data_IF_304485467014
#
_entry.id   IF_304485467014
#
_cell.length_a   1.000
_cell.length_b   1.000
_cell.length_c   1.000
_cell.angle_alpha   90.00
_cell.angle_beta   90.00
_cell.angle_gamma   90.00
#
_symmetry.space_group_name_H-M   'P 1'
#
loop_
_entity.id
_entity.type
_entity.pdbx_description
1 polymer ?
#
# COMPACT_ATOMS: atom_id res chain seq x y z
N UNK A 1 27.36 2.01 -1.44
CA UNK A 1 26.38 2.71 -2.07
C UNK A 1 25.03 2.95 -1.38
N UNK A 2 25.09 4.19 -0.31
CA UNK A 2 23.24 3.92 0.37
C UNK A 2 22.29 3.83 -0.74
N UNK A 3 21.42 2.59 -0.58
CA UNK A 3 19.96 2.93 -1.23
C UNK A 3 19.49 3.58 -0.64
N UNK A 4 18.16 3.71 -1.52
CA UNK A 4 17.54 5.51 -1.23
C UNK A 4 16.47 5.17 -0.92
N UNK A 5 16.50 4.10 -0.10
CA UNK A 5 14.67 4.11 0.60
C UNK A 5 15.27 3.06 2.09
N UNK A 6 14.41 3.27 2.93
CA UNK A 6 14.57 2.94 4.42
C UNK A 6 13.49 1.30 4.55
N UNK A 7 12.77 1.43 3.94
CA UNK A 7 11.86 -0.35 3.87
C UNK A 7 11.54 -0.58 2.08
N UNK A 8 10.88 -1.86 2.55
CA UNK A 8 10.53 -2.13 1.47
C UNK A 8 8.98 -2.92 1.73
N UNK A 9 7.88 -2.68 0.94
CA UNK A 9 6.97 -3.37 0.86
C UNK A 9 6.53 -4.21 -0.08
N UNK A 10 6.06 -5.02 -0.11
CA UNK A 10 4.77 -6.15 -1.39
C UNK A 10 3.87 -5.26 -1.07
N UNK A 11 3.49 -5.28 -2.38
CA UNK A 11 1.74 -4.56 -2.59
C UNK A 11 1.40 -5.31 -3.30
N UNK A 12 0.01 -6.18 -3.36
CA UNK A 12 -0.74 -6.93 -4.44
C UNK A 12 -1.84 -6.17 -5.29
N UNK A 13 -1.36 -5.94 -6.33
CA UNK A 13 -3.39 -5.65 -6.92
C UNK A 13 -4.12 -6.48 -7.21
N UNK A 14 -5.37 -7.07 -6.85
CA UNK A 14 -6.74 -7.79 -6.58
C UNK A 14 -7.80 -7.32 -7.23
N UNK A 15 -8.42 -8.29 -7.53
CA UNK A 15 -9.94 -7.83 -8.03
C UNK A 15 -10.29 -8.35 -9.98
N UNK A 16 -11.87 -8.67 -10.04
CA UNK A 16 -12.33 -8.72 -11.52
C UNK A 16 -11.44 -8.09 -12.55
N UNK A 17 -11.35 -8.99 -13.33
CA UNK A 17 -10.95 -8.69 -14.64
C UNK A 17 -11.76 -7.49 -15.11
N UNK A 18 -10.58 -6.60 -15.80
CA UNK A 18 -10.97 -5.28 -16.52
C UNK A 18 -11.51 -4.29 -15.41
N UNK A 19 -11.08 -4.45 -14.69
CA UNK A 19 -11.24 -3.46 -13.48
C UNK A 19 -10.08 -2.24 -13.34
N UNK A 20 -9.16 -2.37 -13.95
CA UNK A 20 -7.77 -1.60 -14.43
C UNK A 20 -7.15 -1.48 -13.34
N UNK A 21 -6.30 -2.82 -12.65
CA UNK A 21 -5.29 -3.21 -11.53
C UNK A 21 -3.83 -2.76 -12.57
N UNK A 22 -4.01 -3.20 -13.69
CA UNK A 22 -2.83 -3.00 -14.56
C UNK A 22 -2.45 -1.43 -14.77
N UNK A 23 -3.35 -0.99 -14.99
CA UNK A 23 -3.79 0.52 -15.83
C UNK A 23 -3.15 1.27 -14.29
N UNK A 24 -3.78 1.19 -13.09
CA UNK A 24 -3.21 1.36 -12.08
C UNK A 24 -2.03 1.60 -11.79
N UNK A 25 -1.40 0.50 -11.68
CA UNK A 25 -0.03 0.23 -11.42
C UNK A 25 0.83 0.84 -12.59
N UNK A 26 0.72 0.69 -13.57
CA UNK A 26 1.37 1.77 -14.65
C UNK A 26 1.11 2.84 -14.56
N UNK A 27 -0.17 3.82 -14.39
CA UNK A 27 0.06 4.91 -14.27
C UNK A 27 0.85 5.37 -12.82
N UNK A 28 0.72 4.71 -11.62
CA UNK A 28 1.58 5.07 -10.68
C UNK A 28 3.27 4.90 -11.09
N UNK A 29 3.56 3.74 -12.07
CA UNK A 29 5.25 3.76 -12.30
C UNK A 29 5.23 4.73 -13.71
N UNK A 30 4.84 4.69 -13.84
CA UNK A 30 5.43 5.25 -15.29
C UNK A 30 4.32 6.80 -16.27
N UNK A 31 3.90 6.86 -15.21
CA UNK A 31 2.72 8.06 -15.60
C UNK A 31 1.68 7.82 -16.75
N UNK A 32 1.46 7.13 -17.56
CA UNK A 32 1.07 7.02 -18.24
C UNK A 32 -0.63 6.10 -18.53
N UNK A 33 -1.43 5.73 -19.45
CA UNK A 33 -2.71 5.43 -19.63
C UNK A 33 -2.90 4.82 -21.15
N UNK A 34 -2.87 3.84 -21.54
CA UNK A 34 -3.03 2.98 -22.62
C UNK A 34 -4.59 2.79 -22.50
N UNK A 35 -5.48 2.98 -23.63
CA UNK A 35 -6.81 2.28 -23.69
C UNK A 35 -6.74 0.47 -23.92
N UNK A 36 -5.66 0.32 -24.68
CA UNK A 36 -5.60 -0.71 -24.97
C UNK A 36 -4.62 -1.28 -24.42
N UNK A 37 -4.70 -2.32 -23.48
CA UNK A 37 -4.55 -3.34 -22.79
C UNK A 37 -4.49 -4.44 -23.14
N UNK A 38 -3.16 -5.46 -23.22
CA UNK A 38 -3.84 -6.89 -23.48
C UNK A 38 -4.23 -7.89 -21.97
N UNK A 39 -5.15 -8.48 -21.72
CA UNK A 39 -5.56 -9.09 -20.14
C UNK A 39 -3.78 -9.26 -20.06
N UNK A 40 -3.85 -8.99 -18.95
CA UNK A 40 -2.43 -9.70 -18.01
C UNK A 40 -2.47 -10.94 -17.88
N UNK A 41 -1.46 -11.44 -18.68
CA UNK A 41 -1.43 -13.13 -18.42
C UNK A 41 0.09 -13.38 -17.28
N UNK A 42 -0.35 -13.96 -16.34
CA UNK A 42 0.78 -14.23 -14.64
C UNK A 42 0.73 -12.65 -13.78
N UNK A 43 1.86 -11.86 -13.74
CA UNK A 43 2.23 -10.85 -13.19
C UNK A 43 3.17 -10.20 -13.64
N UNK A 44 2.78 -8.36 -13.87
CA UNK A 44 3.28 -7.49 -14.26
C UNK A 44 4.58 -6.88 -13.06
N UNK A 45 5.41 -6.91 -12.95
CA UNK A 45 6.14 -6.30 -11.86
C UNK A 45 6.36 -4.43 -12.13
N UNK A 46 5.92 -3.69 -10.93
CA UNK A 46 6.49 -2.41 -10.74
C UNK A 46 7.13 -2.19 -9.28
N UNK A 47 7.80 -0.64 -10.19
CA UNK A 47 8.40 -0.42 -8.03
C UNK A 47 8.14 1.45 -8.24
N UNK A 48 7.91 2.15 -6.93
CA UNK A 48 7.78 2.99 -6.73
C UNK A 48 8.37 3.03 -5.62
N UNK A 49 9.38 3.98 -5.15
CA UNK A 49 9.52 4.48 -3.62
C UNK A 49 8.66 6.34 -3.95
N UNK A 50 8.14 5.97 -2.44
CA UNK A 50 7.70 6.93 -1.80
C UNK A 50 7.66 6.98 -0.62
N UNK A 51 7.37 8.79 0.07
CA UNK A 51 7.82 9.00 1.32
C UNK A 51 6.85 8.71 2.09
N UNK A 52 7.08 8.01 3.53
CA UNK A 52 6.24 7.93 4.26
C UNK A 52 6.61 8.47 5.83
N UNK A 53 5.68 8.44 6.90
CA UNK A 53 5.81 8.92 8.18
C UNK A 53 6.31 10.34 8.08
N UNK A 54 6.21 11.37 9.25
CA UNK A 54 6.41 12.93 9.40
C UNK A 54 8.00 13.28 8.66
N UNK A 55 7.94 14.14 8.12
CA UNK A 55 7.10 15.37 7.94
C UNK A 55 5.80 14.96 7.00
N UNK A 56 6.16 14.20 5.67
CA UNK A 56 5.35 14.15 4.63
C UNK A 56 4.01 13.76 4.99
N UNK A 57 3.81 12.82 6.62
CA UNK A 57 2.33 12.57 7.00
C UNK A 57 1.27 13.71 7.36
N UNK A 58 2.48 14.23 8.07
CA UNK A 58 1.69 15.78 8.40
C UNK A 58 1.01 16.78 7.34
N UNK A 59 1.11 16.93 6.43
CA UNK A 59 0.74 18.04 5.33
C UNK A 59 -0.38 16.58 4.39
N UNK A 60 -0.54 15.40 4.60
CA UNK A 60 -1.52 14.93 4.37
C UNK A 60 -2.63 14.49 6.09
N UNK A 61 -2.17 15.45 6.68
CA UNK A 61 -2.95 14.91 7.99
C UNK A 61 -3.95 16.32 8.55
N UNK A 62 -4.71 16.84 7.81
CA UNK A 62 -5.47 18.46 7.75
C UNK A 62 -6.41 18.18 7.71
N UNK A 63 -7.09 17.17 7.41
CA UNK A 63 -8.74 16.59 6.48
C UNK A 63 -8.91 15.60 7.18
N UNK A 64 -8.68 15.06 8.11
CA UNK A 64 -8.86 13.66 8.71
C UNK A 64 -9.29 12.96 9.91
N UNK A 65 -9.99 14.16 10.55
CA UNK A 65 -10.76 14.33 11.81
C UNK A 65 -12.22 15.51 12.10
N UNK A 66 -12.91 15.20 10.95
CA UNK A 66 -14.34 16.24 11.07
C UNK A 66 -15.39 15.89 10.48
N UNK A 67 -15.74 14.48 11.24
CA UNK A 67 -17.18 13.61 10.43
C UNK A 67 -17.94 13.37 11.98
N UNK A 68 -17.55 14.36 13.28
CA UNK A 68 -18.52 14.76 14.15
C UNK A 68 -18.39 15.60 15.10
N UNK A 69 -18.35 17.06 15.15
CA UNK A 69 -19.36 17.57 15.72
C UNK A 69 -20.30 18.86 14.98
N UNK A 70 -21.30 18.25 15.68
CA UNK A 70 -22.81 19.21 14.85
C UNK A 70 -22.61 20.43 15.66
N UNK A 71 -23.10 21.03 14.83
CA UNK A 71 -23.49 22.97 15.06
C UNK A 71 -24.28 23.56 16.01
N UNK A 72 -23.55 24.35 16.52
CA UNK A 72 -24.72 25.66 17.26
C UNK A 72 -23.86 27.00 16.95
N UNK A 73 -24.81 28.17 16.78
CA UNK A 73 -23.98 29.25 16.78
C UNK A 73 -24.47 29.90 17.74
N UNK A 74 -23.70 31.14 18.51
CA UNK A 74 -24.61 32.72 19.29
C UNK A 74 -23.50 32.91 19.65
N UNK A 75 -23.86 34.17 18.90
CA UNK A 75 -23.71 35.42 19.76
C UNK A 75 -21.79 36.13 19.92
N UNK A 76 -22.18 37.24 19.82
CA UNK A 76 -20.96 38.37 20.08
C UNK A 76 -21.91 38.93 21.26
N UNK A 77 -20.88 39.16 22.35
CA UNK A 77 -21.33 40.94 22.50
C UNK A 77 -19.61 42.00 22.69
N UNK A 78 -20.04 43.07 22.13
CA UNK A 78 -19.18 44.14 22.78
C UNK A 78 -18.82 44.60 24.50
N UNK A 79 -17.58 44.61 24.65
CA UNK A 79 -17.20 46.11 25.40
C UNK A 79 -15.85 46.13 26.38
N UNK A 80 -14.97 46.87 25.77
CA UNK A 80 -15.09 47.93 26.81
C UNK A 80 -13.76 48.12 27.57
N UNK A 81 -12.95 48.45 27.25
CA UNK A 81 -11.59 49.29 28.48
C UNK A 81 -12.17 49.98 29.95
N UNK A 82 -11.07 50.00 30.69
CA UNK A 82 -9.85 50.97 30.75
C UNK A 82 -8.86 50.77 31.88
N UNK A 83 -7.58 51.65 31.58
CA UNK A 83 -6.62 51.15 32.50
C UNK A 83 -5.79 50.50 33.20
N UNK A 84 -4.61 50.78 33.52
CA UNK A 84 -3.59 51.79 34.23
C UNK A 84 -2.14 51.63 33.91
N UNK A 85 -1.10 52.38 34.18
CA UNK A 85 -0.19 51.98 33.53
C UNK A 85 0.80 51.44 34.99
N UNK A 86 1.83 51.10 35.09
CA UNK A 86 2.62 50.80 35.40
C UNK A 86 4.24 50.28 35.33
N UNK A 87 5.39 51.17 34.77
CA UNK A 87 7.00 50.44 34.48
C UNK A 87 7.69 49.70 35.06
N UNK A 88 8.51 48.73 35.12
CA UNK A 88 9.00 48.08 35.93
C UNK A 88 10.45 46.79 35.24
N UNK A 89 11.43 47.17 35.25
CA UNK A 89 12.92 46.43 35.34
C UNK A 89 12.55 44.97 34.49
N UNK A 90 13.98 44.84 33.83
CA UNK A 90 14.58 43.98 33.14
C UNK A 90 15.15 42.91 34.43
N UNK A 91 15.13 41.61 34.08
CA UNK A 91 15.82 40.32 34.01
C UNK A 91 16.22 39.45 33.22
N UNK A 92 16.89 39.12 32.25
CA UNK A 92 17.55 38.46 31.41
C UNK A 92 17.71 37.33 32.46
N UNK A 93 17.27 36.45 32.43
CA UNK A 93 17.61 34.77 32.80
C UNK A 93 17.19 33.94 31.89
N UNK A 94 18.41 32.95 31.41
CA UNK A 94 18.10 32.06 30.42
C UNK A 94 17.36 30.69 30.83
N UNK A 95 16.04 30.92 30.30
CA UNK A 95 15.54 29.08 29.62
C UNK A 95 16.35 28.81 28.82
N UNK A 96 17.00 27.56 29.14
CA UNK A 96 17.58 26.49 28.64
C UNK A 96 16.53 26.36 26.94
N UNK A 97 17.28 26.67 25.65
CA UNK A 97 15.90 26.12 24.83
C UNK A 97 15.32 24.82 24.69
N UNK A 98 14.36 24.68 24.55
CA UNK A 98 13.81 23.56 24.47
C UNK A 98 14.59 22.99 23.60
N UNK A 99 14.64 21.49 23.58
CA UNK A 99 15.04 20.87 23.18
C UNK A 99 14.58 20.61 21.53
N UNK A 100 15.95 20.81 20.82
CA UNK A 100 15.63 20.90 19.28
C UNK A 100 15.39 20.12 19.05
N UNK A 101 13.31 19.59 18.63
CA UNK A 101 12.92 18.74 18.72
C UNK A 101 13.35 17.94 16.91
N UNK A 102 14.09 16.82 17.70
CA UNK A 102 14.73 16.08 16.94
C UNK A 102 14.72 16.26 15.30
N UNK A 103 14.97 16.82 14.34
CA UNK A 103 14.53 17.03 12.87
C UNK A 103 14.01 15.80 12.33
N UNK A 104 12.89 15.43 12.13
CA UNK A 104 12.40 14.04 11.83
C UNK A 104 12.49 13.91 10.68
N UNK A 105 13.28 13.08 10.16
CA UNK A 105 14.04 12.67 8.79
C UNK A 105 13.02 12.01 7.68
N UNK A 106 12.78 12.79 6.87
CA UNK A 106 11.78 11.74 5.60
C UNK A 106 12.50 10.36 5.93
N UNK A 107 11.46 9.45 5.73
CA UNK A 107 11.50 8.24 5.96
C UNK A 107 11.01 7.50 4.32
N UNK A 108 11.46 6.83 3.34
CA UNK A 108 11.11 6.49 2.58
C UNK A 108 10.76 4.90 1.95
N UNK A 109 9.87 4.41 1.45
CA UNK A 109 9.46 3.14 1.30
C UNK A 109 9.45 2.90 -0.12
N UNK A 110 10.27 1.48 -0.52
CA UNK A 110 9.92 1.19 -2.03
C UNK A 110 8.67 0.49 -1.66
N UNK A 111 8.00 0.66 -2.78
CA UNK A 111 6.86 -0.40 -2.68
C UNK A 111 7.02 -0.96 -4.38
N UNK A 112 7.21 -3.02 -3.60
CA UNK A 112 6.94 -3.60 -4.87
C UNK A 112 5.93 -4.11 -5.75
N UNK A 113 5.33 -3.60 -6.31
CA UNK A 113 4.06 -3.73 -7.27
C UNK A 113 3.92 -5.15 -7.58
N UNK A 114 2.62 -5.87 -7.39
CA UNK A 114 3.11 -7.01 -7.76
C UNK A 114 1.85 -6.45 -8.84
N UNK A 115 1.21 -6.46 -9.83
CA UNK A 115 -0.43 -6.90 -10.73
C UNK A 115 -0.83 -8.38 -10.88
N UNK A 116 -1.95 -8.36 -10.79
CA UNK A 116 -2.31 -9.42 -10.78
C UNK A 116 -3.51 -9.78 -11.44
N UNK A 117 -3.35 -10.89 -12.74
CA UNK A 117 -4.35 -11.32 -13.77
C UNK A 117 -6.05 -11.13 -12.98
N UNK A 118 -6.49 -10.84 -13.29
CA UNK A 118 -8.26 -10.67 -12.51
C UNK A 118 -9.02 -11.84 -13.46
N UNK A 119 -8.57 -12.61 -14.24
CA UNK A 119 -9.64 -13.83 -14.63
C UNK A 119 -9.66 -14.59 -13.32
N UNK A 120 -10.77 -15.50 -13.43
CA UNK A 120 -10.99 -16.64 -12.51
C UNK A 120 -10.75 -17.70 -13.28
N UNK A 121 -10.18 -18.07 -13.87
CA UNK A 121 -9.01 -19.26 -14.68
C UNK A 121 -7.55 -18.77 -14.24
N UNK A 122 -7.23 -18.23 -13.58
CA UNK A 122 -5.91 -17.29 -13.25
C UNK A 122 -5.49 -17.43 -11.41
N UNK A 123 -6.89 -18.03 -10.66
CA UNK A 123 -6.85 -18.05 -9.64
C UNK A 123 -5.93 -18.54 -8.49
N UNK A 124 -5.36 -20.44 -8.81
CA UNK A 124 -4.66 -20.53 -8.15
C UNK A 124 -3.52 -20.05 -8.55
N UNK A 125 -2.34 -19.61 -9.47
CA UNK A 125 -1.76 -18.66 -9.89
C UNK A 125 -1.30 -17.59 -9.22
N UNK A 126 -2.42 -17.05 -9.45
CA UNK A 126 -2.25 -15.60 -8.07
C UNK A 126 -2.13 -15.57 -7.31
N UNK A 127 -2.60 -17.13 -5.91
CA UNK A 127 -3.08 -17.68 -4.72
C UNK A 127 -1.22 -17.15 -4.03
N UNK A 128 -0.48 -17.24 -4.73
CA UNK A 128 0.93 -17.58 -4.95
C UNK A 128 1.80 -16.91 -4.81
N UNK A 129 1.08 -15.50 -4.94
CA UNK A 129 1.88 -13.68 -5.08
C UNK A 129 1.34 -13.46 -3.77
N UNK A 130 0.41 -13.74 -3.19
CA UNK A 130 -0.24 -13.38 -1.69
C UNK A 130 0.89 -13.51 -0.31
N UNK A 131 1.22 -14.24 -0.65
CA UNK A 131 2.71 -14.97 0.29
C UNK A 131 3.52 -13.76 0.48
N UNK A 132 3.70 -13.45 1.90
CA UNK A 132 4.60 -12.16 2.02
C UNK A 132 4.27 -10.79 1.32
N UNK A 133 3.23 -10.37 1.14
CA UNK A 133 2.33 -9.52 1.02
C UNK A 133 1.93 -8.51 2.18
N UNK A 134 2.23 -7.17 1.95
CA UNK A 134 2.26 -6.58 3.62
C UNK A 134 1.17 -5.29 3.25
N UNK A 135 0.82 -5.22 1.56
CA UNK A 135 -0.31 -4.14 1.73
C UNK A 135 -1.17 -5.30 0.38
N UNK A 136 -2.53 -4.90 0.02
CA UNK A 136 -2.88 -5.12 -1.26
C UNK A 136 -3.84 -3.88 -1.30
N UNK A 137 -4.46 -4.30 -2.76
CA UNK A 137 -5.04 -2.84 -3.43
C UNK A 137 -6.31 -3.66 -3.89
N UNK A 138 -7.20 -3.58 -3.38
CA UNK A 138 -8.83 -4.52 -3.84
C UNK A 138 -9.47 -3.67 -5.12
N UNK A 139 -9.38 -3.57 -5.82
CA UNK A 139 -9.67 -2.80 -7.23
C UNK A 139 -10.76 -4.01 -7.64
N UNK A 140 -12.38 -2.62 -7.71
CA UNK A 140 -13.44 -3.00 -8.72
C UNK A 140 -13.48 -2.10 -9.72
N UNK A 141 -14.75 -2.22 -10.31
CA UNK A 141 -14.77 -0.78 -11.18
C UNK A 141 -16.50 -0.22 -10.63
N UNK A 142 -16.83 1.17 -10.80
CA UNK A 142 -17.53 1.82 -10.11
C UNK A 142 -18.65 1.42 -11.25
N UNK A 143 -18.42 1.49 -12.41
CA UNK A 143 -19.38 1.32 -13.13
C UNK A 143 -19.76 0.25 -13.49
N UNK A 144 -19.25 -0.94 -12.37
CA UNK A 144 -19.59 -2.60 -13.05
C UNK A 144 -19.81 -2.87 -11.33
N UNK A 145 -21.51 -2.86 -10.90
CA UNK A 145 -21.56 -3.29 -9.38
C UNK A 145 -20.77 -4.68 -9.30
N UNK A 146 -21.22 -5.66 -9.93
CA UNK A 146 -20.63 -7.21 -10.69
C UNK A 146 -19.22 -7.53 -9.57
N UNK A 147 -18.39 -6.42 -10.08
CA UNK A 147 -17.05 -6.18 -9.43
C UNK A 147 -16.68 -6.15 -8.34
N UNK A 148 -17.83 -4.94 -7.49
CA UNK A 148 -17.71 -4.78 -6.37
C UNK A 148 -18.35 -6.20 -5.13
N UNK A 149 -19.65 -6.98 -5.69
CA UNK A 149 -19.65 -8.17 -5.20
C UNK A 149 -18.89 -8.65 -5.15
N UNK A 150 -18.29 -9.31 -6.20
CA UNK A 150 -16.64 -10.17 -5.91
C UNK A 150 -15.63 -9.60 -5.21
N UNK A 151 -15.84 -8.41 -4.47
CA UNK A 151 -14.54 -8.09 -3.82
C UNK A 151 -14.47 -9.16 -2.60
N UNK A 152 -15.75 -9.25 -1.93
CA UNK A 152 -15.75 -10.18 -0.79
C UNK A 152 -15.30 -11.45 -0.93
N UNK A 153 -15.18 -12.12 -2.10
CA UNK A 153 -14.55 -13.13 -2.23
C UNK A 153 -13.20 -13.48 -2.58
N UNK A 154 -12.59 -11.97 -3.22
CA UNK A 154 -11.34 -11.49 -2.97
C UNK A 154 -10.39 -11.24 -1.60
N UNK A 155 -11.20 -10.43 -0.74
CA UNK A 155 -11.31 -10.38 0.27
C UNK A 155 -11.05 -11.17 1.31
N UNK A 156 -12.22 -12.51 1.12
CA UNK A 156 -11.40 -13.55 1.82
C UNK A 156 -10.60 -14.93 1.04
N UNK A 157 -10.24 -14.35 0.09
CA UNK A 157 -9.03 -15.35 -0.41
C UNK A 157 -7.61 -14.97 -0.33
N UNK A 158 -7.68 -13.55 -0.09
CA UNK A 158 -6.58 -12.97 0.40
C UNK A 158 -6.46 -13.42 1.86
N UNK A 159 -7.23 -13.25 3.10
CA UNK A 159 -6.86 -13.47 3.98
C UNK A 159 -6.43 -14.69 4.47
N UNK A 160 -6.97 -15.69 3.74
CA UNK A 160 -6.72 -16.89 3.68
C UNK A 160 -5.56 -17.29 3.71
N UNK A 161 -4.46 -16.57 2.71
CA UNK A 161 -3.37 -17.14 2.64
C UNK A 161 -1.99 -15.61 2.88
N UNK A 162 -2.67 -14.72 3.05
CA UNK A 162 -1.79 -13.42 3.26
C UNK A 162 -1.72 -13.38 5.12
N UNK A 163 0.20 -12.77 4.83
CA UNK A 163 0.45 -12.47 6.66
C UNK A 163 -0.48 -12.11 7.64
N UNK A 164 -0.29 -12.23 8.58
CA UNK A 164 -1.60 -11.05 9.84
C UNK A 164 -1.33 -9.93 9.93
N UNK A 165 -1.96 -9.02 9.57
CA UNK A 165 -1.87 -7.98 9.62
C UNK A 165 -1.45 -7.30 8.07
N UNK A 166 -1.88 -8.04 7.41
CA UNK A 166 -2.17 -7.58 5.66
C UNK A 166 -3.08 -5.87 5.65
N UNK A 167 -2.79 -4.74 5.38
CA UNK A 167 -3.20 -3.74 5.21
C UNK A 167 -3.81 -3.62 3.55
N UNK A 168 -4.96 -3.59 3.92
CA UNK A 168 -6.31 -3.50 2.62
C UNK A 168 -6.46 -1.87 2.41
N UNK A 169 -6.85 -1.78 1.51
CA UNK A 169 -7.41 -0.65 0.68
C UNK A 169 -8.60 -1.21 -0.84
N UNK A 170 -9.91 -0.65 -0.08
CA UNK A 170 -10.61 -0.79 -1.65
C UNK A 170 -10.39 0.47 -2.11
N UNK A 171 -10.22 0.09 -3.94
CA UNK A 171 -10.43 0.72 -4.49
C UNK A 171 -11.44 0.56 -5.54
N UNK A 172 -12.35 1.88 -6.18
CA UNK A 172 -13.20 2.27 -6.93
C UNK A 172 -12.79 3.28 -8.02
N UNK A 173 -12.67 2.09 -8.60
CA UNK A 173 -11.45 2.78 -9.85
C UNK A 173 -12.72 2.79 -11.28
N UNK A 174 -12.37 4.00 -12.64
CA UNK A 174 -12.38 4.51 -13.49
C UNK A 174 -13.72 5.67 -12.89
N UNK A 175 -13.13 6.37 -11.97
CA UNK A 175 -14.15 7.38 -11.83
C UNK A 175 -14.23 8.81 -12.58
N UNK A 176 -13.57 8.31 -13.50
CA UNK A 176 -13.81 9.35 -14.81
C UNK A 176 -14.99 9.10 -15.34
N UNK A 177 -15.59 8.42 -15.58
CA UNK A 177 -16.47 7.48 -16.20
C UNK A 177 -18.31 7.75 -15.36
N UNK A 178 -17.65 7.83 -14.24
CA UNK A 178 -19.12 8.17 -13.00
C UNK A 178 -19.87 9.45 -13.05
N UNK A 179 -19.52 10.20 -13.95
CA UNK A 179 -20.15 11.73 -14.45
C UNK A 179 -21.89 11.36 -15.20
N UNK A 180 -21.96 10.20 -16.03
CA UNK A 180 -22.99 9.64 -16.38
C UNK A 180 -23.84 9.12 -15.51
N UNK A 181 -24.87 9.96 -14.72
CA UNK A 181 -25.58 9.90 -14.05
C UNK A 181 -26.83 8.38 -14.32
N UNK A 182 -26.61 8.04 -15.56
CA UNK A 182 -27.60 7.13 -16.09
C UNK A 182 -27.13 5.57 -16.08
N UNK A 183 -26.04 5.37 -15.27
CA UNK A 183 -25.78 4.12 -15.28
C UNK A 183 -25.72 3.85 -13.65
N UNK A 184 -26.15 2.43 -13.03
CA UNK A 184 -26.11 1.77 -12.02
C UNK A 184 -24.56 1.90 -11.51
N UNK A 185 -23.65 2.28 -10.38
CA UNK A 185 -23.17 2.57 -9.90
C UNK A 185 -22.81 2.35 -8.54
N UNK A 186 -21.73 1.87 -8.08
CA UNK A 186 -21.59 1.76 -6.82
C UNK A 186 -21.56 2.98 -5.88
N UNK A 187 -22.40 3.32 -4.78
CA UNK A 187 -21.92 4.42 -4.10
C UNK A 187 -20.75 4.72 -3.39
N UNK A 188 -20.54 5.74 -2.81
CA UNK A 188 -18.94 5.84 -2.33
C UNK A 188 -19.48 5.39 -0.62
N UNK A 189 -20.78 6.46 -0.23
CA UNK A 189 -21.50 5.34 1.26
C UNK A 189 -21.74 3.87 1.35
N UNK A 190 -22.12 3.28 0.31
CA UNK A 190 -22.18 1.73 -0.01
C UNK A 190 -20.73 1.16 0.54
N UNK A 191 -19.45 1.89 -0.54
CA UNK A 191 -18.27 1.13 -0.65
C UNK A 191 -17.88 1.03 0.69
N UNK A 192 -17.52 2.48 1.39
CA UNK A 192 -17.45 3.61 2.84
C UNK A 192 -17.72 2.13 4.13
N UNK A 193 -19.49 1.87 3.81
CA UNK A 193 -19.76 1.17 4.85
C UNK A 193 -19.28 -0.47 4.83
N UNK A 194 -19.40 -1.14 2.97
CA UNK A 194 -19.10 -2.13 3.31
C UNK A 194 -17.37 -2.62 3.98
N UNK A 195 -16.21 -1.40 3.69
CA UNK A 195 -15.28 -0.96 3.91
C UNK A 195 -14.98 -1.16 5.69
N UNK A 196 -16.14 -0.84 6.36
CA UNK A 196 -16.55 -0.71 7.81
C UNK A 196 -16.90 -2.07 8.19
N UNK A 197 -17.86 -2.66 7.84
CA UNK A 197 -18.09 -3.90 8.04
C UNK A 197 -17.00 -5.07 8.01
N UNK A 198 -15.96 -5.22 6.69
CA UNK A 198 -15.10 -6.11 6.50
C UNK A 198 -13.81 -5.71 7.32
N UNK A 199 -13.14 -4.62 7.98
CA UNK A 199 -12.52 -4.58 8.42
C UNK A 199 -11.16 -3.99 7.70
N UNK A 200 -11.63 -3.33 6.28
CA UNK A 200 -11.32 -2.74 5.37
C UNK A 200 -10.44 -1.28 5.62
N UNK A 201 -8.91 -1.03 5.78
CA UNK A 201 -8.49 0.62 5.80
C UNK A 201 -9.52 1.62 5.65
N UNK A 202 -9.59 1.87 4.68
CA UNK A 202 -10.10 3.15 3.50
C UNK A 202 -10.72 2.43 2.25
N UNK A 203 -11.40 3.28 2.00
CA UNK A 203 -11.78 3.33 0.48
C UNK A 203 -11.32 4.37 -0.15
N UNK A 204 -10.78 4.01 -1.61
CA UNK A 204 -10.75 5.58 -2.61
C UNK A 204 -11.04 5.17 -3.69
N UNK A 205 -11.67 6.44 -4.20
CA UNK A 205 -11.99 6.74 -6.12
C UNK A 205 -10.91 6.97 -6.54
N UNK A 206 -10.73 6.28 -8.11
CA UNK A 206 -9.58 6.25 -8.57
C UNK A 206 -9.52 6.62 -10.26
N UNK A 207 -9.00 7.41 -10.87
CA UNK A 207 -9.25 7.01 -12.06
C UNK A 207 -7.49 6.77 -12.76
N UNK A 208 -7.67 5.38 -13.32
CA UNK A 208 -6.22 5.36 -14.30
C UNK A 208 -6.36 6.21 -15.28
N UNK A 209 -7.25 6.99 -15.74
CA UNK A 209 -7.26 7.46 -17.27
C UNK A 209 -6.86 9.01 -16.92
N UNK A 210 -7.15 9.53 -15.93
CA UNK A 210 -6.88 11.00 -15.38
C UNK A 210 -5.54 11.12 -14.40
N UNK A 211 -5.50 9.79 -14.14
CA UNK A 211 -4.08 9.44 -12.81
C UNK A 211 -4.68 10.45 -11.11
N UNK A 212 -6.23 11.09 -11.34
CA UNK A 212 -6.66 10.94 -10.02
C UNK A 212 -7.16 10.22 -8.98
N UNK A 213 -6.45 10.24 -7.84
CA UNK A 213 -6.36 9.65 -6.92
C UNK A 213 -5.27 8.38 -6.66
N UNK A 214 -4.97 8.20 -7.89
CA UNK A 214 -3.68 6.82 -8.10
C UNK A 214 -2.87 6.75 -7.12
N UNK A 215 -1.71 7.75 -7.27
CA UNK A 215 -0.96 7.84 -5.77
C UNK A 215 -1.39 8.25 -4.71
N UNK A 216 -2.45 8.87 -4.12
CA UNK A 216 -3.16 8.79 -2.85
C UNK A 216 -3.81 7.45 -2.67
N UNK A 217 -4.07 6.26 -3.23
CA UNK A 217 -3.98 4.72 -3.01
C UNK A 217 -3.59 4.42 -2.44
N UNK A 218 -2.14 4.13 -2.92
CA UNK A 218 -0.91 3.46 -3.00
C UNK A 218 -0.13 4.31 -1.79
N UNK A 219 -0.37 5.69 -1.60
CA UNK A 219 0.40 6.14 -0.53
C UNK A 219 -0.59 6.27 0.77
N UNK A 220 -1.54 5.78 0.86
CA UNK A 220 -2.22 5.45 1.95
C UNK A 220 -2.53 3.93 2.31
N UNK A 221 -2.09 3.00 1.50
CA UNK A 221 -1.23 1.89 1.81
C UNK A 221 -0.25 1.93 2.53
N UNK A 222 0.70 2.44 1.89
CA UNK A 222 2.30 2.83 2.53
C UNK A 222 2.50 3.37 4.04
N UNK A 223 1.72 4.73 4.28
CA UNK A 223 1.60 5.33 5.07
C UNK A 223 0.91 4.19 6.50
N UNK A 224 -0.17 3.19 6.03
CA UNK A 224 -0.62 2.44 6.76
C UNK A 224 0.69 1.33 7.43
N UNK A 225 1.11 0.54 6.44
CA UNK A 225 2.06 -0.30 6.56
C UNK A 225 3.59 0.57 7.77
N UNK A 226 3.13 1.76 7.44
CA UNK A 226 4.70 2.80 8.06
C UNK A 226 4.13 2.69 9.86
N UNK A 227 2.58 2.85 9.72
CA UNK A 227 2.36 3.02 11.24
C UNK A 227 2.17 1.70 12.01
N UNK A 228 2.25 0.68 10.81
CA UNK A 228 2.35 -0.58 11.55
C UNK A 228 3.71 -1.47 12.18
N UNK A 229 4.77 -1.10 11.39
CA UNK A 229 6.21 -0.95 11.51
C UNK A 229 6.53 -0.12 12.85
N UNK A 230 5.97 1.27 12.89
CA UNK A 230 6.31 2.01 14.48
C UNK A 230 5.56 1.17 15.72
N UNK A 231 4.59 0.57 15.01
CA UNK A 231 3.55 0.33 16.33
C UNK A 231 4.61 -1.16 16.94
N UNK A 232 5.37 -1.65 16.04
CA UNK A 232 6.22 -2.99 16.22
C UNK A 232 5.34 -4.40 15.79
N UNK A 233 4.34 -4.32 14.98
CA UNK A 233 3.66 -5.13 14.55
C UNK A 233 4.26 -6.41 13.43
N UNK A 234 5.55 -5.56 12.96
CA UNK A 234 5.87 -6.00 11.75
C UNK A 234 7.72 -6.65 12.45
N UNK A 235 7.71 -7.63 11.89
CA UNK A 235 9.08 -8.10 12.07
C UNK A 235 10.18 -8.15 10.62
N UNK A 236 11.16 -7.01 10.69
CA UNK A 236 12.07 -6.56 10.03
C UNK A 236 13.11 -7.18 9.25
N UNK A 237 13.38 -8.30 10.23
CA UNK A 237 14.13 -9.15 10.01
C UNK A 237 13.93 -11.05 9.42
N UNK A 238 12.83 -10.99 9.82
CA UNK A 238 11.75 -12.42 9.05
C UNK A 238 12.05 -12.49 7.70
N UNK A 239 13.12 -13.10 7.08
CA UNK A 239 12.79 -13.53 5.15
C UNK A 239 11.04 -13.76 4.88
N UNK A 240 9.88 -13.87 5.82
CA UNK A 240 8.68 -14.45 5.35
C UNK A 240 8.01 -13.05 5.30
N UNK A 241 8.22 -12.34 6.42
CA UNK A 241 7.66 -10.69 6.53
C UNK A 241 7.70 -9.73 5.35
N UNK A 242 6.52 -9.51 4.74
CA UNK A 242 6.51 -8.59 3.31
C UNK A 242 7.04 -7.33 3.79
N UNK A 243 7.44 -6.64 5.05
CA UNK A 243 8.07 -5.62 4.91
C UNK A 243 9.36 -5.87 5.42
N UNK A 244 10.65 -4.98 4.52
CA UNK A 244 11.93 -5.30 5.06
C UNK A 244 12.75 -4.00 5.20
N UNK A 245 13.34 -3.91 6.37
CA UNK A 245 14.34 -2.85 6.94
C UNK A 245 15.30 -2.86 5.54
N UNK A 246 16.10 -1.94 6.30
CA UNK A 246 17.15 -1.48 5.97
C UNK A 246 18.40 -2.77 6.49
N UNK A 247 18.84 -3.25 5.33
CA UNK A 247 19.84 -4.27 5.34
C UNK A 247 19.44 -5.92 5.37
N UNK A 248 18.36 -5.53 5.40
CA UNK A 248 17.90 -7.07 5.22
C UNK A 248 17.30 -7.76 3.74
N UNK A 249 17.55 -6.98 3.34
CA UNK A 249 17.67 -6.96 1.33
C UNK A 249 19.17 -6.93 1.13
N UNK A 250 20.49 -8.06 1.74
CA UNK A 250 21.19 -8.60 0.77
C UNK A 250 22.14 -7.82 1.79
N UNK A 251 22.86 -7.73 2.84
CA UNK A 251 24.79 -7.65 3.09
C UNK A 251 24.82 -8.71 3.87
N UNK A 252 25.92 -9.35 3.67
CA UNK A 252 26.78 -10.62 4.18
C UNK A 252 26.93 -10.59 5.27
N UNK A 253 26.32 -11.55 5.62
CA UNK A 253 26.70 -12.79 7.07
C UNK A 253 27.09 -13.41 6.82
N UNK A 254 28.40 -13.70 7.28
CA UNK A 254 29.66 -14.34 7.02
C UNK A 254 29.72 -15.81 8.14
N UNK A 255 28.29 -16.48 8.09
CA UNK A 255 28.11 -18.01 9.00
C UNK A 255 27.76 -18.72 8.56
N UNK A 256 26.96 -18.86 7.37
CA UNK A 256 25.95 -20.44 7.20
C UNK A 256 26.25 -20.53 5.81
N UNK A 257 26.59 -21.98 5.03
CA UNK A 257 27.12 -22.48 3.90
C UNK A 257 26.25 -22.64 2.56
N UNK A 258 26.26 -22.08 1.25
CA UNK A 258 25.91 -21.51 0.08
C UNK A 258 24.58 -22.77 0.12
N UNK A 259 23.71 -21.89 -0.17
CA UNK A 259 22.76 -23.31 -0.96
C UNK A 259 22.48 -23.30 -2.34
N UNK A 260 22.84 -24.43 -3.26
CA UNK A 260 23.22 -24.71 -4.69
C UNK A 260 22.26 -24.41 -5.11
N UNK A 261 22.60 -23.92 -6.06
CA UNK A 261 22.24 -23.14 -7.12
C UNK A 261 21.48 -24.54 -8.13
N UNK A 262 20.21 -24.88 -8.08
CA UNK A 262 19.74 -25.73 -9.27
C UNK A 262 19.76 -25.30 -10.40
N UNK A 263 20.91 -25.25 -11.61
CA UNK A 263 20.54 -24.31 -12.81
C UNK A 263 19.79 -25.65 -13.82
N UNK A 264 19.16 -25.13 -14.75
CA UNK A 264 17.47 -24.99 -15.20
C UNK A 264 19.03 -26.26 -16.54
N UNK A 265 20.07 -26.73 -16.34
CA UNK A 265 20.87 -27.30 -17.60
C UNK A 265 21.17 -28.57 -16.87
N UNK A 266 20.62 -29.57 -16.24
CA UNK A 266 21.49 -30.70 -16.36
C UNK A 266 20.17 -32.07 -16.18
N UNK A 267 19.22 -31.50 -16.73
CA UNK A 267 18.37 -32.96 -17.26
C UNK A 267 18.35 -33.58 -18.73
N UNK A 268 19.68 -33.08 -19.61
CA UNK A 268 19.84 -33.82 -20.87
C UNK A 268 21.30 -34.05 -21.09
N UNK A 269 21.96 -35.40 -19.67
CA UNK A 269 23.55 -35.83 -20.16
C UNK A 269 23.14 -36.99 -19.19
N UNK A 270 22.61 -37.90 -19.59
CA UNK A 270 23.38 -39.64 -18.95
C UNK A 270 22.32 -40.66 -19.41
N UNK A 271 22.76 -40.54 -21.26
CA UNK A 271 22.44 -42.22 -21.99
C UNK A 271 23.82 -42.67 -21.80
N UNK A 272 23.91 -43.85 -21.59
CA UNK A 272 25.11 -44.90 -22.47
C UNK A 272 25.65 -45.64 -21.16
N UNK A 273 25.49 -46.60 -20.45
CA UNK A 273 26.42 -47.67 -20.43
C UNK A 273 26.71 -47.98 -19.14
N UNK A 274 27.29 -49.44 -18.34
CA UNK A 274 26.64 -50.92 -18.32
C UNK A 274 26.98 -51.37 -17.50
N UNK A 275 26.36 -52.32 -17.28
CA UNK A 275 27.26 -53.86 -16.28
C UNK A 275 27.69 -54.06 -15.10
N UNK A 276 26.89 -55.08 -14.42
CA UNK A 276 27.89 -55.94 -13.16
C UNK A 276 27.74 -55.27 -11.92
N UNK A 277 27.00 -56.92 -11.34
CA UNK A 277 27.14 -57.43 -9.87
C UNK A 277 25.80 -57.09 -9.44
N UNK A 278 25.01 -57.80 -8.48
CA UNK A 278 25.08 -59.21 -8.43
C UNK A 278 25.46 -59.25 -7.12
N UNK A 279 24.14 -59.92 -6.43
CA UNK A 279 23.59 -60.24 -4.82
C UNK A 279 24.44 -60.12 -3.47
N UNK A 280 23.78 -60.10 -2.47
CA UNK A 280 23.35 -60.54 -1.73
C UNK A 280 22.35 -60.01 -0.58
#
# INVERSE_FOLDING_TARGET
MSQPWDYIAKLVCIGDSGTGKSSLTIRLCEGRFSSSHDVTIGVEFGSRIVPVGPPASRGSGGEFDNSTRNRAPSVSPSSSLPATATAGEQVASGLPSPPRRAQEVQKRMKLSLWDTAGQETYKSITRSYFRGASGALLVFDITRPSTFISCTQWLQDLRQIAEDGIVVVLVGNKSDLASDETRSRVTRQEAEEWCRLNNVTRYVETSAKSGENVERAFLEVAEMIYRNIEAGRYDLYDRRSGVKGYGATGGSNPGIPKTVALGLDDAMRKGGNGLAGGCC
#
